data_IF_528617981021
#
_entry.id   IF_528617981021
#
_cell.length_a   1.000
_cell.length_b   1.000
_cell.length_c   1.000
_cell.angle_alpha   90.00
_cell.angle_beta   90.00
_cell.angle_gamma   90.00
#
_symmetry.space_group_name_H-M   'P 1'
#
loop_
_entity.id
_entity.type
_entity.pdbx_description
1 polymer ?
#
# COMPACT_ATOMS: atom_id res chain seq x y z
N UNK A 1 -2.41 24.05 14.87
CA UNK A 1 -0.99 23.14 13.78
C UNK A 1 -1.49 22.87 12.58
N UNK A 2 -1.05 23.41 11.65
CA UNK A 2 -1.45 22.74 10.33
C UNK A 2 -1.34 21.27 10.18
N UNK A 3 -1.98 20.09 10.37
CA UNK A 3 -1.44 18.83 9.58
C UNK A 3 -0.99 18.85 8.66
N UNK A 4 0.74 18.75 8.57
CA UNK A 4 1.63 18.04 7.62
C UNK A 4 0.42 17.16 6.84
N UNK A 5 0.18 17.45 6.06
CA UNK A 5 0.01 16.63 4.68
C UNK A 5 1.24 15.44 4.92
N UNK A 6 1.40 14.04 4.61
CA UNK A 6 2.26 13.27 4.31
C UNK A 6 2.53 13.69 3.01
N UNK A 7 3.79 13.79 2.40
CA UNK A 7 4.33 14.16 1.21
C UNK A 7 5.48 12.50 0.75
N UNK A 8 5.47 12.67 -0.30
CA UNK A 8 5.73 11.38 -1.34
C UNK A 8 7.31 10.46 -0.78
N UNK A 9 8.14 11.58 -0.69
CA UNK A 9 9.62 11.52 0.62
C UNK A 9 9.49 11.03 1.27
N UNK A 10 8.29 11.46 2.44
CA UNK A 10 8.32 11.59 4.19
C UNK A 10 7.98 10.07 4.03
N UNK A 11 6.74 9.78 3.29
CA UNK A 11 6.23 8.28 2.97
C UNK A 11 7.25 7.31 2.49
N UNK A 12 8.40 7.07 1.66
CA UNK A 12 9.65 6.43 1.50
C UNK A 12 10.51 6.91 2.72
N UNK A 13 10.78 7.50 3.44
CA UNK A 13 11.85 7.75 4.54
C UNK A 13 11.11 6.78 5.65
N UNK A 14 9.39 6.72 5.61
CA UNK A 14 9.21 6.05 7.26
C UNK A 14 8.77 4.59 6.63
N UNK A 15 9.10 3.85 5.59
CA UNK A 15 9.36 2.21 5.19
C UNK A 15 10.93 2.72 5.35
N UNK A 16 11.82 3.06 4.66
CA UNK A 16 13.77 3.36 4.82
C UNK A 16 13.55 2.76 6.73
N UNK A 17 13.11 3.66 7.22
CA UNK A 17 12.87 3.36 8.66
C UNK A 17 12.31 2.47 9.11
N UNK A 18 11.03 1.65 8.88
CA UNK A 18 10.91 0.67 9.48
C UNK A 18 11.81 -0.72 9.06
N UNK A 19 12.24 -0.38 7.88
CA UNK A 19 13.28 -1.72 7.67
C UNK A 19 14.63 -1.38 8.15
N UNK A 20 14.63 -0.43 8.62
CA UNK A 20 16.36 -0.28 9.82
C UNK A 20 17.47 -0.15 8.60
N UNK A 21 17.35 -0.89 7.25
CA UNK A 21 18.51 -0.27 6.13
C UNK A 21 17.87 -0.37 4.63
N UNK A 22 18.10 0.04 3.80
CA UNK A 22 18.17 -0.81 2.44
C UNK A 22 19.34 -0.45 1.32
N UNK A 23 19.47 -1.71 0.69
CA UNK A 23 20.93 -1.74 -0.09
C UNK A 23 21.05 -0.37 -1.20
N UNK A 24 22.23 -0.22 -1.22
CA UNK A 24 22.74 1.32 -1.96
C UNK A 24 22.06 0.81 -3.46
N UNK A 25 21.92 2.34 -3.95
CA UNK A 25 21.26 1.54 -5.28
C UNK A 25 19.90 1.39 -5.58
N UNK A 26 19.42 1.12 -4.56
CA UNK A 26 18.22 1.04 -4.28
C UNK A 26 16.34 1.81 -4.42
N UNK A 27 15.97 1.56 -5.50
CA UNK A 27 15.07 2.74 -6.75
C UNK A 27 14.19 2.83 -5.22
N UNK A 28 13.63 3.82 -4.94
CA UNK A 28 12.23 3.59 -4.45
C UNK A 28 11.10 4.78 -5.09
N UNK A 29 10.17 4.48 -5.03
CA UNK A 29 9.36 5.39 -5.60
C UNK A 29 7.61 5.42 -4.41
N UNK A 30 7.04 6.30 -4.47
CA UNK A 30 6.13 6.39 -3.78
C UNK A 30 4.40 7.14 -4.10
N UNK A 31 3.49 6.30 -4.05
CA UNK A 31 1.84 6.60 -4.98
C UNK A 31 1.18 6.82 -3.93
N UNK A 32 0.57 8.01 -3.68
CA UNK A 32 -0.49 8.50 -3.12
C UNK A 32 -1.98 7.48 -3.83
N UNK A 33 -2.31 6.90 -2.48
CA UNK A 33 -3.69 6.45 -3.12
C UNK A 33 -4.74 7.21 -2.42
N UNK A 34 -5.85 8.19 -2.87
CA UNK A 34 -6.71 8.73 -2.18
C UNK A 34 -7.87 7.86 -1.92
N UNK A 35 -9.10 8.72 -1.28
CA UNK A 35 -10.05 7.84 -0.56
C UNK A 35 -10.84 7.42 -2.15
N UNK A 36 -10.90 7.64 -3.48
CA UNK A 36 -11.61 7.26 -4.40
C UNK A 36 -10.43 6.08 -4.89
N UNK A 37 -9.18 6.40 -4.96
CA UNK A 37 -8.82 5.13 -5.75
C UNK A 37 -8.86 4.17 -4.48
N UNK A 38 -8.41 4.22 -3.79
CA UNK A 38 -8.99 3.25 -1.97
C UNK A 38 -10.96 2.89 -2.09
N UNK A 39 -11.62 3.22 -2.74
CA UNK A 39 -12.98 2.40 -2.57
C UNK A 39 -12.60 1.95 -4.09
N UNK A 40 -12.00 2.28 -5.20
CA UNK A 40 -12.16 1.10 -6.43
C UNK A 40 -11.41 0.33 -6.33
N UNK A 41 -10.68 0.09 -5.45
CA UNK A 41 -9.43 -1.12 -5.16
C UNK A 41 -10.41 -1.89 -4.38
N UNK A 42 -11.30 -1.42 -3.60
CA UNK A 42 -12.21 -2.00 -2.19
C UNK A 42 -13.36 -2.85 -3.43
N UNK A 43 -14.04 -1.91 -4.44
CA UNK A 43 -14.61 -2.55 -5.69
C UNK A 43 -14.30 -3.55 -6.27
N UNK A 44 -13.02 -3.56 -6.85
CA UNK A 44 -12.36 -4.77 -7.42
C UNK A 44 -12.06 -5.61 -6.44
N UNK A 45 -12.13 -5.77 -5.63
CA UNK A 45 -11.53 -6.79 -4.53
C UNK A 45 -12.84 -7.58 -4.24
N UNK A 46 -13.49 -6.66 -3.97
CA UNK A 46 -15.14 -7.15 -3.55
C UNK A 46 -15.95 -8.15 -4.67
N UNK A 47 -15.83 -7.63 -6.15
CA UNK A 47 -16.01 -8.02 -7.48
C UNK A 47 -15.17 -9.52 -7.47
N UNK A 48 -13.99 -9.38 -7.33
CA UNK A 48 -12.68 -10.67 -7.46
C UNK A 48 -13.25 -11.84 -6.73
N UNK A 49 -13.56 -11.37 -5.52
CA UNK A 49 -14.28 -12.68 -4.35
C UNK A 49 -15.79 -13.15 -4.61
N UNK A 50 -16.14 -11.86 -5.31
CA UNK A 50 -17.81 -12.49 -5.73
C UNK A 50 -17.66 -13.81 -6.65
N UNK A 51 -16.72 -13.05 -7.50
CA UNK A 51 -16.54 -14.35 -8.80
C UNK A 51 -15.72 -15.92 -8.66
N UNK A 52 -15.15 -16.01 -7.61
CA UNK A 52 -14.46 -16.89 -6.90
C UNK A 52 -15.29 -17.96 -6.10
N UNK A 53 -16.51 -17.50 -5.95
CA UNK A 53 -17.69 -18.29 -5.63
C UNK A 53 -17.54 -17.71 -4.10
N UNK A 54 -17.88 -17.41 -3.39
CA UNK A 54 -18.03 -16.39 -2.26
C UNK A 54 -19.06 -15.55 -2.38
N UNK A 55 -20.41 -15.82 -1.77
CA UNK A 55 -21.71 -15.49 -2.25
C UNK A 55 -21.78 -14.39 -1.51
N UNK A 56 -21.68 -14.85 0.41
CA UNK A 56 -22.00 -13.99 1.38
C UNK A 56 -21.01 -12.85 1.43
N UNK A 57 -22.00 -11.51 1.29
CA UNK A 57 -21.50 -10.51 1.55
C UNK A 57 -20.93 -9.95 2.78
N UNK A 58 -20.62 -9.92 4.12
CA UNK A 58 -20.34 -9.99 4.97
C UNK A 58 -19.18 -11.12 4.92
N UNK A 59 -18.66 -11.87 4.49
CA UNK A 59 -17.69 -12.79 4.40
C UNK A 59 -17.25 -11.67 3.20
N UNK A 60 -17.24 -11.57 2.04
CA UNK A 60 -16.94 -10.74 0.88
C UNK A 60 -16.00 -9.10 1.66
N UNK A 61 -16.82 -8.84 2.22
CA UNK A 61 -16.61 -7.43 2.91
C UNK A 61 -15.38 -7.57 4.06
N UNK A 62 -15.43 -8.52 4.97
CA UNK A 62 -14.40 -8.81 5.83
C UNK A 62 -13.28 -9.20 5.15
N UNK A 63 -13.34 -9.94 4.09
CA UNK A 63 -12.14 -9.83 3.04
C UNK A 63 -11.73 -8.90 2.46
N UNK A 64 -12.31 -8.27 2.51
CA UNK A 64 -11.56 -6.82 1.45
C UNK A 64 -11.09 -5.47 2.79
N UNK A 65 -11.94 -5.97 3.86
CA UNK A 65 -11.29 -5.10 5.03
C UNK A 65 -9.95 -5.67 5.95
N UNK A 66 -9.84 -6.97 5.44
CA UNK A 66 -8.36 -7.56 5.51
C UNK A 66 -7.45 -7.00 4.64
N UNK A 67 -7.43 -6.96 3.40
CA UNK A 67 -6.65 -7.02 2.34
C UNK A 67 -6.69 -5.37 1.35
N UNK A 68 -7.62 -4.60 2.06
CA UNK A 68 -7.44 -3.54 1.64
C UNK A 68 -7.68 -2.57 2.54
N UNK A 69 -7.02 -1.32 2.79
CA UNK A 69 -7.00 -0.43 3.77
C UNK A 69 -8.21 0.14 3.58
N UNK A 70 -9.01 0.96 4.23
CA UNK A 70 -9.73 1.92 4.57
C UNK A 70 -10.12 3.47 4.74
N UNK A 71 -8.51 3.84 4.93
CA UNK A 71 -8.23 4.92 4.62
C UNK A 71 -7.41 5.10 3.69
N UNK A 72 -7.13 6.41 2.98
CA UNK A 72 -6.03 6.77 2.39
C UNK A 72 -4.29 6.48 2.80
N UNK A 73 -3.90 6.17 1.48
CA UNK A 73 -2.07 5.46 2.05
C UNK A 73 -1.42 5.95 1.39
N UNK A 74 -0.27 5.83 1.20
CA UNK A 74 0.92 5.99 -0.05
C UNK A 74 1.35 4.53 -0.18
N UNK A 75 1.16 3.69 -1.49
CA UNK A 75 2.10 2.72 -2.00
C UNK A 75 3.49 3.06 -2.26
N UNK A 76 4.19 2.40 -1.19
CA UNK A 76 5.96 2.78 -1.50
C UNK A 76 6.36 1.56 -2.35
N UNK A 77 7.69 1.44 -3.36
CA UNK A 77 7.94 0.47 -3.74
C UNK A 77 9.40 0.86 -3.67
N UNK A 78 10.18 -0.43 -3.12
CA UNK A 78 11.26 -0.66 -3.58
C UNK A 78 12.16 -1.71 -4.56
N UNK A 79 13.09 -1.53 -5.45
CA UNK A 79 13.13 -2.23 -6.21
C UNK A 79 15.23 -2.28 -6.47
N UNK A 80 15.25 -3.45 -6.14
CA UNK A 80 16.85 -3.35 -6.13
C UNK A 80 17.63 -2.91 -7.54
N UNK A 81 18.91 -2.23 -7.30
CA UNK A 81 19.45 -1.71 -8.53
C UNK A 81 20.34 -2.66 -9.60
N UNK A 82 20.08 -4.02 -9.30
CA UNK A 82 20.68 -5.01 -10.07
C UNK A 82 19.33 -6.04 -10.05
N UNK A 83 18.19 -5.60 -10.65
CA UNK A 83 17.46 -6.30 -10.47
C UNK A 83 17.95 -7.67 -11.82
N UNK A 84 17.39 -8.98 -10.72
CA UNK A 84 17.91 -10.04 -11.72
C UNK A 84 16.14 -10.59 -12.77
N UNK A 85 16.41 -11.14 -13.20
CA UNK A 85 15.47 -11.88 -14.19
C UNK A 85 14.28 -12.59 -12.76
N UNK A 86 13.10 -11.71 -12.96
CA UNK A 86 12.39 -12.29 -11.76
C UNK A 86 11.65 -11.44 -10.59
N UNK A 87 12.96 -10.29 -10.51
CA UNK A 87 12.64 -9.81 -9.15
C UNK A 87 11.40 -8.71 -8.90
N UNK A 88 10.63 -9.46 -8.56
CA UNK A 88 9.59 -8.42 -7.73
C UNK A 88 9.67 -7.08 -6.89
N UNK A 89 9.49 -5.49 -7.73
CA UNK A 89 9.51 -4.78 -6.36
C UNK A 89 8.34 -5.30 -5.21
N UNK A 90 9.16 -4.70 -3.99
CA UNK A 90 8.90 -5.02 -2.80
C UNK A 90 7.87 -3.78 -2.68
N UNK A 91 6.54 -3.74 -2.05
CA UNK A 91 5.77 -2.86 -1.83
C UNK A 91 5.16 -2.87 -0.59
N UNK A 92 5.55 -1.44 0.26
CA UNK A 92 4.80 -1.29 1.50
C UNK A 92 3.47 -0.33 1.55
N UNK A 93 2.95 -0.42 1.58
CA UNK A 93 1.45 0.73 2.24
C UNK A 93 2.01 1.25 3.70
N UNK A 94 1.88 2.91 3.49
CA UNK A 94 1.63 3.71 4.78
C UNK A 94 0.81 4.94 4.60
N UNK A 95 -0.04 4.48 6.03
CA UNK A 95 -0.98 4.95 6.04
C UNK A 95 -1.06 7.02 5.71
N UNK A 96 -1.87 7.44 5.61
CA UNK A 96 -1.79 8.92 4.95
C UNK A 96 -2.21 10.12 6.50
N UNK A 97 -3.13 9.34 6.90
CA UNK A 97 -3.29 9.69 8.86
C UNK A 97 -2.34 9.81 10.05
N UNK A 98 -2.07 8.23 9.83
CA UNK A 98 -0.97 7.95 10.91
C UNK A 98 0.41 7.81 11.01
N UNK A 99 0.66 7.47 9.88
CA UNK A 99 2.34 7.76 9.59
C UNK A 99 2.80 6.53 9.79
N UNK A 100 1.80 5.27 9.72
CA UNK A 100 2.34 3.82 10.53
C UNK A 100 2.54 2.95 8.82
N UNK A 101 3.82 2.13 8.93
CA UNK A 101 3.52 1.14 8.06
C UNK A 101 2.31 0.19 7.92
N UNK A 102 1.32 -0.06 7.17
CA UNK A 102 0.29 -1.18 7.35
C UNK A 102 1.36 -2.57 6.92
N UNK A 103 0.36 -3.50 7.59
CA UNK A 103 0.86 -4.78 7.87
C UNK A 103 0.04 -5.47 6.31
#
# INVERSE_FOLDING_TARGET
MSKQELDQKSAIMIVIEHLGSIPPGTRCSAVYCDSERVKREQDFHAKLYSQTGVEDKETIKQMVQANVPAEPYWLVSLKLGTPQPGEEPAFYRVSARTRKVLG
#
